data_IF_253770536799
#
_entry.id   IF_253770536799
#
_cell.length_a   1.000
_cell.length_b   1.000
_cell.length_c   1.000
_cell.angle_alpha   90.00
_cell.angle_beta   90.00
_cell.angle_gamma   90.00
#
_symmetry.space_group_name_H-M   'P 1'
#
loop_
_entity.id
_entity.type
_entity.pdbx_description
1 polymer ?
#
# COMPACT_ATOMS: atom_id res chain seq x y z
N UNK A 1 -17.19 72.94 -15.15
CA UNK A 1 -16.23 73.48 -14.04
C UNK A 1 -15.27 72.52 -13.70
N UNK A 2 -13.66 73.10 -14.24
CA UNK A 2 -12.27 73.09 -13.41
C UNK A 2 -12.55 73.90 -12.39
N UNK A 3 -11.49 73.40 -11.48
CA UNK A 3 -10.44 72.82 -11.37
C UNK A 3 -9.80 71.82 -10.34
N UNK A 4 -8.66 71.10 -10.42
CA UNK A 4 -7.93 70.59 -9.35
C UNK A 4 -7.81 71.30 -7.88
N UNK A 5 -7.20 69.54 -7.36
CA UNK A 5 -6.02 69.72 -6.86
C UNK A 5 -5.56 67.90 -6.47
N UNK A 6 -4.70 67.03 -7.30
CA UNK A 6 -3.48 67.66 -6.77
C UNK A 6 -2.95 67.45 -4.97
N UNK A 7 -3.66 66.51 -4.08
CA UNK A 7 -3.13 65.80 -2.80
C UNK A 7 -3.51 64.43 -2.76
N UNK A 8 -4.13 63.71 -3.44
CA UNK A 8 -3.96 62.06 -3.02
C UNK A 8 -2.97 61.01 -3.55
N UNK A 9 -2.69 61.96 -5.20
CA UNK A 9 -1.59 61.30 -6.23
C UNK A 9 0.02 60.86 -5.49
N UNK A 10 0.29 61.40 -4.38
CA UNK A 10 1.82 61.22 -4.25
C UNK A 10 2.38 60.57 -2.89
N UNK A 11 1.62 59.70 -2.44
CA UNK A 11 2.21 58.92 -1.30
C UNK A 11 1.37 57.68 -1.42
N UNK A 12 1.03 56.76 -3.06
CA UNK A 12 1.12 55.60 -3.32
C UNK A 12 2.39 55.17 -4.05
N UNK A 13 3.54 56.18 -4.37
CA UNK A 13 4.66 55.58 -5.41
C UNK A 13 5.65 54.83 -4.37
N UNK A 14 5.41 53.87 -3.58
CA UNK A 14 6.70 53.97 -2.60
C UNK A 14 6.43 52.36 -1.73
N UNK A 15 5.35 52.01 -2.18
CA UNK A 15 5.11 50.55 -1.45
C UNK A 15 4.22 49.29 -2.36
N UNK A 16 4.51 49.33 -3.67
CA UNK A 16 3.97 48.49 -4.54
C UNK A 16 5.14 47.83 -5.78
N UNK A 17 6.69 47.21 -5.17
CA UNK A 17 7.28 46.37 -5.43
C UNK A 17 7.27 44.87 -4.83
N UNK A 18 6.78 43.94 -5.18
CA UNK A 18 6.56 42.40 -4.83
C UNK A 18 5.53 41.85 -5.05
N UNK A 19 5.23 42.04 -6.54
CA UNK A 19 4.30 40.79 -7.00
C UNK A 19 4.53 40.52 -8.19
N UNK A 20 5.53 39.56 -8.46
CA UNK A 20 5.67 38.70 -10.10
C UNK A 20 6.78 37.66 -9.46
N UNK A 21 6.69 36.70 -9.17
CA UNK A 21 6.89 35.61 -8.52
C UNK A 21 5.88 34.74 -8.98
N UNK A 22 4.97 34.90 -10.09
CA UNK A 22 4.20 33.22 -10.18
C UNK A 22 5.08 33.18 -12.28
N UNK A 23 6.23 33.45 -12.46
CA UNK A 23 6.46 33.18 -13.65
C UNK A 23 7.28 31.43 -13.43
N UNK A 24 6.58 30.43 -13.33
CA UNK A 24 7.37 29.16 -14.08
C UNK A 24 8.65 29.18 -13.49
N UNK A 25 8.90 28.36 -12.69
CA UNK A 25 10.23 27.95 -12.42
C UNK A 25 10.11 26.66 -13.35
N UNK A 26 10.51 26.51 -14.31
CA UNK A 26 11.22 25.36 -15.24
C UNK A 26 12.38 25.29 -14.91
N UNK A 27 12.34 24.83 -13.74
CA UNK A 27 13.78 23.99 -13.80
C UNK A 27 13.69 22.92 -14.41
N UNK A 28 14.53 22.97 -15.32
CA UNK A 28 14.67 21.71 -16.52
C UNK A 28 15.39 20.41 -14.97
N UNK A 29 14.55 19.93 -14.58
CA UNK A 29 15.24 18.33 -13.95
C UNK A 29 16.03 17.90 -15.10
N UNK A 30 17.16 18.01 -15.38
CA UNK A 30 17.70 16.97 -16.49
C UNK A 30 18.23 15.73 -15.94
N UNK A 31 16.81 15.08 -16.35
CA UNK A 31 16.39 13.63 -16.17
C UNK A 31 17.23 12.68 -16.97
N UNK A 32 19.03 13.80 -17.67
CA UNK A 32 19.56 12.56 -18.54
C UNK A 32 20.66 12.57 -17.34
N UNK A 33 21.04 13.54 -16.37
CA UNK A 33 22.10 13.37 -15.06
C UNK A 33 21.72 12.37 -14.18
N UNK A 34 20.06 12.11 -13.99
CA UNK A 34 19.51 11.58 -13.19
C UNK A 34 19.60 9.60 -13.40
N UNK A 35 19.32 9.77 -14.55
CA UNK A 35 19.27 8.10 -15.11
C UNK A 35 20.96 7.88 -15.10
N UNK A 36 21.65 8.63 -15.57
CA UNK A 36 23.33 7.99 -15.28
C UNK A 36 24.08 7.73 -13.99
N UNK A 37 23.50 8.06 -12.81
CA UNK A 37 23.78 7.40 -11.94
C UNK A 37 22.45 6.18 -10.67
N UNK A 38 21.87 6.00 -11.69
CA UNK A 38 20.29 4.91 -11.19
C UNK A 38 20.55 3.79 -12.23
N UNK A 39 21.26 2.79 -13.06
CA UNK A 39 21.70 2.33 -13.87
C UNK A 39 21.41 0.57 -13.44
N UNK A 40 20.69 0.74 -12.53
CA UNK A 40 20.30 -0.79 -11.34
C UNK A 40 19.43 -0.95 -10.90
N UNK A 41 17.78 0.10 -10.52
CA UNK A 41 17.15 -0.06 -9.85
C UNK A 41 15.52 0.18 -10.74
N UNK A 42 15.42 -0.34 -12.38
CA UNK A 42 14.00 0.03 -12.70
C UNK A 42 14.03 -1.28 -13.81
N UNK A 43 13.49 -2.45 -13.29
CA UNK A 43 12.65 -3.41 -13.16
C UNK A 43 11.21 -2.54 -13.81
N UNK A 44 10.99 -3.25 -15.59
CA UNK A 44 9.99 -3.43 -16.23
C UNK A 44 8.45 -3.15 -15.76
N UNK A 45 7.94 -2.30 -16.10
CA UNK A 45 6.55 -1.66 -16.44
C UNK A 45 6.13 -0.14 -16.74
N UNK A 46 6.39 0.66 -17.51
CA UNK A 46 5.67 2.08 -18.04
C UNK A 46 5.75 3.04 -17.12
N UNK A 47 5.29 3.40 -16.04
CA UNK A 47 5.39 3.96 -15.04
C UNK A 47 6.13 4.11 -13.63
N UNK A 48 6.13 5.03 -13.34
CA UNK A 48 7.22 4.85 -11.86
C UNK A 48 6.81 6.47 -11.00
N UNK A 49 6.15 6.73 -10.11
CA UNK A 49 6.35 8.04 -8.96
C UNK A 49 7.60 8.06 -8.48
N UNK A 50 7.83 9.37 -8.27
CA UNK A 50 9.35 9.36 -7.64
C UNK A 50 8.97 10.92 -6.55
N UNK A 51 9.69 10.92 -5.72
CA UNK A 51 10.29 12.04 -4.74
C UNK A 51 11.26 12.08 -4.87
N UNK A 52 10.86 13.98 -4.99
CA UNK A 52 12.22 14.24 -4.95
C UNK A 52 12.09 15.01 -3.68
N UNK A 53 13.69 15.26 -3.33
CA UNK A 53 14.44 16.02 -2.12
C UNK A 53 14.81 17.40 -2.68
N UNK A 54 14.08 18.49 -2.50
CA UNK A 54 15.20 19.96 -2.71
C UNK A 54 15.48 20.54 -1.52
N UNK A 55 17.02 20.03 -1.26
CA UNK A 55 17.35 20.66 -0.18
C UNK A 55 17.98 22.20 -0.51
N UNK A 56 17.10 23.23 -0.01
CA UNK A 56 17.35 24.60 -0.18
C UNK A 56 18.25 25.04 1.07
N UNK A 57 19.70 25.65 0.80
CA UNK A 57 19.86 26.02 1.92
C UNK A 57 21.25 27.11 0.61
N UNK A 58 21.27 28.09 1.09
CA UNK A 58 22.25 29.41 0.20
C UNK A 58 23.20 29.24 0.41
N UNK A 59 24.27 29.54 -0.97
CA UNK A 59 25.37 30.01 -1.40
C UNK A 59 26.05 28.41 -2.04
N UNK A 60 27.04 28.95 -2.83
CA UNK A 60 27.62 28.24 -3.58
C UNK A 60 29.13 28.08 -3.69
N UNK A 61 29.70 26.92 -3.33
CA UNK A 61 31.04 27.10 -4.10
C UNK A 61 31.13 25.97 -5.15
N UNK A 62 33.05 26.35 -5.46
CA UNK A 62 33.34 25.57 -6.81
C UNK A 62 33.45 24.10 -6.99
N UNK A 63 34.04 23.55 -8.41
CA UNK A 63 33.06 22.66 -8.80
C UNK A 63 34.56 21.26 -8.91
N UNK A 64 35.31 20.66 -8.00
CA UNK A 64 36.23 19.85 -7.86
C UNK A 64 36.53 18.98 -7.31
N UNK A 65 35.96 18.60 -5.96
CA UNK A 65 36.11 17.66 -5.17
C UNK A 65 34.89 16.70 -4.38
N UNK A 66 33.70 16.45 -5.33
CA UNK A 66 32.93 15.96 -5.13
C UNK A 66 32.53 14.56 -5.78
N UNK A 67 33.27 14.02 -6.18
CA UNK A 67 33.34 12.31 -6.69
C UNK A 67 33.14 11.25 -5.88
N UNK A 68 34.17 11.37 -5.00
CA UNK A 68 34.65 10.38 -3.68
C UNK A 68 33.74 10.46 -2.72
N UNK A 69 33.31 11.05 -2.02
CA UNK A 69 32.63 11.13 -1.21
C UNK A 69 30.88 11.16 -0.98
N UNK A 70 30.55 11.47 -2.09
CA UNK A 70 29.18 11.00 -2.20
C UNK A 70 28.72 9.89 -2.37
N UNK A 71 29.53 8.52 -2.98
CA UNK A 71 29.38 7.51 -3.01
C UNK A 71 28.98 6.64 -1.77
N UNK A 72 29.45 7.22 -0.42
CA UNK A 72 29.39 6.33 0.67
C UNK A 72 28.04 6.97 1.31
N UNK A 73 27.20 8.12 1.51
CA UNK A 73 25.80 8.64 1.82
C UNK A 73 25.18 7.88 1.05
N UNK A 74 24.92 7.82 -0.25
CA UNK A 74 23.91 7.10 -0.90
C UNK A 74 23.82 5.92 -0.39
N UNK A 75 25.11 5.31 -0.21
CA UNK A 75 24.96 3.78 0.08
C UNK A 75 24.14 3.37 1.43
N UNK A 76 24.94 4.17 2.28
CA UNK A 76 24.07 4.33 3.79
C UNK A 76 22.68 4.46 3.93
N UNK A 77 22.04 5.80 2.90
CA UNK A 77 20.96 5.81 2.70
C UNK A 77 20.08 4.88 2.17
N UNK A 78 20.31 4.04 1.09
CA UNK A 78 19.80 2.83 0.26
C UNK A 78 20.35 1.63 1.44
N UNK A 79 21.07 1.46 2.24
CA UNK A 79 20.95 0.37 2.97
C UNK A 79 20.29 0.74 4.34
N UNK A 80 19.99 1.88 4.78
CA UNK A 80 18.97 1.98 5.89
C UNK A 80 17.31 1.66 5.27
N UNK A 81 17.15 1.88 3.22
CA UNK A 81 16.00 1.51 3.29
C UNK A 81 15.66 0.22 3.54
N UNK A 82 17.08 -0.01 2.73
CA UNK A 82 16.58 -1.62 1.98
C UNK A 82 17.02 -3.17 3.38
N UNK A 83 17.68 -2.99 3.87
CA UNK A 83 17.98 -3.08 5.31
C UNK A 83 16.73 -3.53 6.39
N UNK A 84 15.74 -4.05 5.95
CA UNK A 84 14.10 -4.30 6.39
C UNK A 84 13.59 -5.44 6.86
N UNK A 85 13.95 -5.69 7.58
CA UNK A 85 13.49 -7.18 8.41
C UNK A 85 12.93 -6.67 8.99
N UNK A 86 11.77 -7.18 9.49
CA UNK A 86 10.44 -7.07 10.51
C UNK A 86 10.11 -5.26 10.41
N UNK A 87 10.35 -4.25 9.97
CA UNK A 87 10.24 -3.01 10.18
C UNK A 87 9.18 -2.72 8.94
N UNK A 88 8.64 -3.11 7.95
CA UNK A 88 7.73 -2.76 7.24
C UNK A 88 7.44 -3.54 5.93
N UNK A 89 6.48 -4.88 6.39
CA UNK A 89 6.30 -5.50 5.27
C UNK A 89 4.65 -4.99 4.88
N UNK A 90 4.88 -5.73 3.48
CA UNK A 90 3.58 -5.03 2.52
C UNK A 90 2.12 -5.98 3.00
N UNK A 91 1.88 -7.13 4.11
CA UNK A 91 1.10 -7.73 4.62
C UNK A 91 1.30 -7.44 5.98
N UNK A 92 0.48 -8.27 6.42
CA UNK A 92 0.30 -8.71 7.82
C UNK A 92 -0.52 -9.71 8.45
N UNK A 93 -0.66 -10.52 9.34
CA UNK A 93 -1.10 -11.70 9.41
C UNK A 93 -0.95 -12.04 11.10
N UNK A 94 -2.05 -13.08 11.24
CA UNK A 94 -1.90 -13.08 12.80
C UNK A 94 -3.62 -14.37 13.01
N UNK A 95 -3.86 -14.67 13.95
CA UNK A 95 -4.96 -15.50 14.75
C UNK A 95 -5.93 -14.73 15.75
N UNK A 96 -7.00 -14.77 15.50
CA UNK A 96 -8.03 -14.81 16.26
C UNK A 96 -9.08 -15.44 16.82
N UNK A 97 -9.41 -15.50 17.98
CA UNK A 97 -10.20 -16.91 18.73
C UNK A 97 -11.16 -15.76 18.69
N UNK A 98 -12.45 -16.38 18.09
CA UNK A 98 -14.14 -16.09 18.21
C UNK A 98 -14.75 -16.31 19.54
N UNK A 99 -15.13 -15.44 20.15
CA UNK A 99 -15.95 -15.77 21.52
C UNK A 99 -16.98 -16.86 20.14
N UNK A 100 -17.80 -17.74 21.40
CA UNK A 100 -18.64 -18.40 20.94
C UNK A 100 -20.04 -17.89 20.36
N UNK A 101 -20.40 -16.63 21.05
CA UNK A 101 -21.60 -16.33 20.68
C UNK A 101 -21.30 -15.12 18.76
N UNK A 102 -19.74 -14.90 18.56
CA UNK A 102 -19.46 -14.49 17.13
C UNK A 102 -19.20 -15.51 16.10
N UNK A 103 -18.99 -17.02 16.81
CA UNK A 103 -18.69 -18.19 16.02
C UNK A 103 -19.70 -18.53 15.12
N UNK A 104 -20.43 -17.82 14.36
CA UNK A 104 -21.57 -18.45 13.61
C UNK A 104 -21.13 -17.89 12.30
N UNK A 105 -21.13 -18.36 11.14
CA UNK A 105 -21.68 -18.32 10.15
C UNK A 105 -22.51 -18.60 9.46
N UNK A 106 -23.87 -18.09 9.11
CA UNK A 106 -25.07 -17.56 8.14
C UNK A 106 -24.35 -17.64 6.62
N UNK A 107 -25.32 -18.19 6.09
CA UNK A 107 -25.17 -18.30 4.28
C UNK A 107 -26.73 -18.52 3.99
N UNK A 108 -26.89 -18.02 2.75
CA UNK A 108 -27.89 -18.36 1.88
C UNK A 108 -27.30 -19.53 0.93
N UNK A 109 -28.78 -20.46 0.56
CA UNK A 109 -28.60 -21.77 0.02
C UNK A 109 -29.21 -21.19 -1.78
N UNK A 110 -28.77 -22.30 -2.59
CA UNK A 110 -28.98 -21.81 -3.53
C UNK A 110 -30.75 -21.86 -4.09
N UNK A 111 -31.39 -22.32 -3.14
CA UNK A 111 -32.96 -23.03 -3.29
C UNK A 111 -33.43 -21.39 -1.88
N UNK A 112 -32.86 -20.65 -1.92
CA UNK A 112 -32.87 -19.28 -0.92
C UNK A 112 -33.30 -19.40 0.07
N UNK A 113 -33.31 -20.81 0.75
CA UNK A 113 -32.89 -21.09 2.19
C UNK A 113 -32.20 -20.29 2.60
N UNK A 114 -31.60 -20.24 4.21
CA UNK A 114 -30.91 -19.96 4.86
C UNK A 114 -30.12 -21.28 5.98
N UNK A 115 -29.23 -21.18 5.91
CA UNK A 115 -28.12 -22.53 6.67
C UNK A 115 -27.32 -21.54 7.52
N UNK A 116 -26.58 -22.67 8.46
CA UNK A 116 -25.54 -21.73 9.20
C UNK A 116 -24.53 -23.00 9.59
N UNK A 117 -23.23 -22.48 10.11
CA UNK A 117 -22.09 -23.04 10.45
C UNK A 117 -21.62 -22.43 11.83
N UNK A 118 -21.43 -23.47 12.39
CA UNK A 118 -20.39 -23.26 14.25
C UNK A 118 -19.03 -23.32 13.71
N UNK A 119 -18.22 -22.17 13.77
CA UNK A 119 -17.30 -22.18 13.57
C UNK A 119 -15.91 -23.01 14.68
N UNK A 120 -15.41 -23.79 14.46
CA UNK A 120 -14.86 -24.46 15.21
C UNK A 120 -15.30 -25.99 15.45
N UNK A 121 -16.26 -26.09 15.11
CA UNK A 121 -16.77 -27.18 15.50
C UNK A 121 -17.56 -27.96 13.85
N UNK A 122 -16.89 -27.29 12.56
CA UNK A 122 -17.34 -27.46 11.64
C UNK A 122 -17.17 -29.05 10.89
N UNK A 123 -17.70 -30.00 10.66
CA UNK A 123 -17.94 -31.29 10.18
C UNK A 123 -17.47 -31.19 8.51
N UNK A 124 -16.93 -32.37 8.61
CA UNK A 124 -16.45 -32.62 7.18
C UNK A 124 -17.96 -32.27 6.03
N UNK A 125 -18.87 -32.88 6.63
CA UNK A 125 -20.14 -32.70 6.04
C UNK A 125 -20.96 -31.46 5.56
N UNK A 126 -20.41 -30.35 6.75
CA UNK A 126 -21.17 -29.60 6.95
C UNK A 126 -20.34 -28.60 6.22
N UNK A 127 -18.99 -28.91 6.23
CA UNK A 127 -18.15 -28.13 5.44
C UNK A 127 -18.81 -28.14 3.51
N UNK A 128 -18.93 -29.60 2.82
CA UNK A 128 -19.29 -30.23 2.13
C UNK A 128 -20.73 -29.08 1.30
N UNK A 129 -22.04 -29.02 2.65
CA UNK A 129 -23.09 -28.56 2.00
C UNK A 129 -22.67 -27.11 2.04
N UNK A 130 -21.56 -26.18 2.12
CA UNK A 130 -21.41 -24.95 1.66
C UNK A 130 -20.92 -25.01 0.18
N UNK A 131 -20.08 -25.47 -0.02
CA UNK A 131 -20.01 -26.02 -1.73
C UNK A 131 -21.17 -25.73 -2.67
N UNK A 132 -22.14 -26.58 -2.50
CA UNK A 132 -23.18 -26.35 -3.30
C UNK A 132 -24.41 -24.73 -3.17
N UNK A 133 -24.10 -24.33 -1.89
CA UNK A 133 -24.43 -23.11 -2.19
C UNK A 133 -23.55 -21.67 -2.79
N UNK A 134 -22.37 -22.18 -3.43
CA UNK A 134 -21.69 -21.58 -3.85
C UNK A 134 -22.02 -21.21 -5.36
N UNK A 135 -21.97 -20.52 -5.76
CA UNK A 135 -21.56 -20.16 -7.77
C UNK A 135 -20.63 -20.54 -8.21
N UNK A 136 -19.97 -20.34 -9.11
CA UNK A 136 -18.31 -20.45 -9.68
C UNK A 136 -17.80 -19.06 -9.73
N UNK A 137 -16.63 -19.04 -9.12
CA UNK A 137 -15.99 -17.75 -9.18
C UNK A 137 -15.38 -17.20 -10.31
N UNK A 138 -15.83 -16.18 -11.04
CA UNK A 138 -14.75 -15.25 -12.08
C UNK A 138 -13.94 -14.73 -11.65
N UNK A 139 -13.09 -14.13 -12.52
CA UNK A 139 -11.80 -13.35 -12.31
C UNK A 139 -11.63 -12.32 -13.02
N UNK A 140 -11.10 -10.90 -13.04
CA UNK A 140 -10.96 -9.97 -13.93
C UNK A 140 -9.62 -10.06 -14.73
N UNK A 141 -10.34 -9.74 -16.20
CA UNK A 141 -8.95 -9.84 -17.11
C UNK A 141 -9.86 -8.92 -17.73
N UNK A 142 -8.78 -7.37 -18.62
CA UNK A 142 -9.65 -6.36 -19.18
C UNK A 142 -10.65 -5.41 -19.03
N UNK A 143 -11.08 -5.73 -17.50
CA UNK A 143 -12.02 -5.06 -17.13
C UNK A 143 -13.59 -5.74 -17.55
N UNK A 144 -13.49 -7.59 -18.13
CA UNK A 144 -14.45 -8.02 -17.77
C UNK A 144 -14.29 -9.30 -17.02
N UNK A 145 -15.61 -9.74 -16.54
CA UNK A 145 -15.22 -11.29 -15.44
C UNK A 145 -15.34 -12.12 -16.55
N UNK A 146 -14.55 -13.26 -16.16
CA UNK A 146 -14.06 -14.36 -16.78
C UNK A 146 -14.34 -15.31 -16.42
N UNK A 147 -14.81 -16.71 -16.58
CA UNK A 147 -15.00 -17.93 -15.97
C UNK A 147 -14.25 -19.03 -16.47
N UNK A 148 -12.57 -19.28 -16.28
CA UNK A 148 -11.76 -20.08 -17.04
C UNK A 148 -11.50 -20.79 -15.69
N UNK A 149 -11.44 -22.23 -15.29
CA UNK A 149 -11.19 -22.98 -14.24
C UNK A 149 -9.85 -23.54 -14.24
N UNK A 150 -9.36 -23.76 -15.62
CA UNK A 150 -7.52 -23.70 -15.80
C UNK A 150 -6.70 -22.37 -14.98
N UNK A 151 -7.59 -21.40 -14.78
CA UNK A 151 -6.84 -20.07 -14.30
C UNK A 151 -7.13 -19.88 -12.89
N UNK A 152 -8.84 -20.03 -12.57
CA UNK A 152 -9.27 -19.82 -11.24
C UNK A 152 -10.08 -21.07 -11.16
N UNK A 153 -10.58 -21.66 -10.04
CA UNK A 153 -11.18 -23.08 -9.62
C UNK A 153 -11.48 -22.98 -8.61
N UNK A 154 -12.97 -22.09 -7.64
CA UNK A 154 -13.33 -21.66 -6.54
C UNK A 154 -15.14 -21.34 -6.96
N UNK A 155 -15.43 -22.44 -5.67
CA UNK A 155 -16.92 -21.27 -5.62
C UNK A 155 -16.74 -19.94 -4.47
N UNK A 156 -17.68 -19.01 -5.03
CA UNK A 156 -18.38 -17.90 -4.29
C UNK A 156 -19.42 -17.94 -3.57
N UNK A 157 -20.07 -16.84 -2.85
CA UNK A 157 -20.56 -16.21 -2.39
C UNK A 157 -20.67 -14.85 -2.15
N UNK A 158 -21.16 -14.11 -2.79
CA UNK A 158 -21.27 -12.30 -3.04
C UNK A 158 -21.90 -11.81 -1.64
N UNK A 159 -21.60 -10.50 -1.42
CA UNK A 159 -21.98 -10.15 -0.23
C UNK A 159 -23.56 -9.99 0.50
N UNK A 160 -24.23 -9.77 1.16
CA UNK A 160 -25.68 -10.47 1.51
C UNK A 160 -26.41 -11.60 1.10
N UNK A 161 -25.41 -12.30 0.70
CA UNK A 161 -25.90 -13.62 0.96
C UNK A 161 -25.22 -15.06 2.33
N UNK A 162 -23.92 -13.93 2.52
CA UNK A 162 -23.59 -14.67 4.08
C UNK A 162 -23.63 -13.10 5.10
N UNK A 163 -23.13 -13.81 6.21
CA UNK A 163 -23.35 -12.71 7.43
C UNK A 163 -22.41 -13.35 8.55
N UNK A 164 -21.90 -12.84 8.95
CA UNK A 164 -21.64 -13.47 10.38
C UNK A 164 -20.66 -12.28 11.58
N UNK A 165 -21.23 -12.74 12.59
CA UNK A 165 -21.15 -11.87 14.25
C UNK A 165 -19.59 -11.36 14.43
N UNK A 166 -18.74 -11.52 13.64
CA UNK A 166 -17.46 -11.29 13.54
C UNK A 166 -17.08 -9.62 13.40
N UNK A 167 -17.21 -8.94 15.09
CA UNK A 167 -16.66 -7.21 15.10
C UNK A 167 -15.33 -7.11 14.77
N UNK A 168 -14.86 -6.50 13.39
CA UNK A 168 -13.51 -5.87 12.81
C UNK A 168 -12.89 -4.45 14.00
N UNK A 169 -13.78 -4.09 14.24
CA UNK A 169 -13.46 -2.58 14.89
C UNK A 169 -12.30 -3.39 16.64
N UNK A 170 -12.80 -4.70 17.13
CA UNK A 170 -11.67 -5.44 17.79
C UNK A 170 -10.18 -5.66 17.82
N UNK A 171 -10.14 -5.79 16.60
CA UNK A 171 -9.15 -6.12 14.89
C UNK A 171 -8.37 -4.86 14.51
N UNK A 172 -9.29 -3.98 13.95
CA UNK A 172 -8.91 -3.01 13.50
C UNK A 172 -7.19 -2.62 13.87
N UNK A 173 -6.84 -2.15 15.01
CA UNK A 173 -5.75 -1.96 15.73
C UNK A 173 -4.49 -2.65 15.49
N UNK A 174 -4.48 -4.18 15.47
CA UNK A 174 -3.66 -5.07 15.49
C UNK A 174 -3.21 -5.24 13.43
N UNK A 175 -4.45 -5.05 12.58
CA UNK A 175 -4.35 -5.12 11.19
C UNK A 175 -3.76 -3.44 10.96
N UNK A 176 -3.97 -2.14 11.41
CA UNK A 176 -3.69 -0.80 11.44
C UNK A 176 -1.96 -0.61 11.86
N UNK A 177 -1.83 -1.52 12.97
CA UNK A 177 -0.40 -1.58 13.70
C UNK A 177 0.47 -2.19 12.43
N UNK A 178 0.19 -3.87 11.81
CA UNK A 178 0.93 -4.20 10.88
C UNK A 178 1.19 -3.66 9.80
N UNK A 179 0.64 -3.15 9.11
CA UNK A 179 0.50 -2.22 7.50
C UNK A 179 1.15 -1.00 7.42
N UNK A 180 0.98 -0.21 9.13
CA UNK A 180 1.08 1.09 8.61
C UNK A 180 1.55 1.66 10.22
N UNK A 181 2.42 1.51 10.12
CA UNK A 181 3.69 2.08 11.42
C UNK A 181 2.99 3.58 11.82
N UNK A 182 2.96 3.88 12.73
CA UNK A 182 3.19 5.09 13.74
C UNK A 182 2.66 6.30 12.91
N UNK A 183 1.04 6.92 13.58
CA UNK A 183 0.33 7.99 13.17
C UNK A 183 0.00 8.44 11.77
N UNK A 184 0.47 7.44 10.67
CA UNK A 184 0.46 7.12 9.46
C UNK A 184 -0.54 7.22 8.74
N UNK A 185 -1.71 6.87 9.64
CA UNK A 185 -3.19 6.01 9.32
C UNK A 185 -3.65 7.07 10.42
N UNK A 186 -3.83 8.95 9.34
CA UNK A 186 -4.50 9.46 9.35
C UNK A 186 -6.34 9.99 9.49
N UNK A 187 -6.43 8.60 8.50
CA UNK A 187 -7.80 8.13 8.17
C UNK A 187 -8.06 6.89 8.50
N UNK A 188 -9.52 6.80 9.68
CA UNK A 188 -9.98 5.16 9.87
C UNK A 188 -10.01 3.97 8.59
N UNK A 189 -10.15 3.25 9.67
CA UNK A 189 -10.13 1.83 7.89
C UNK A 189 -11.96 1.67 7.78
N UNK A 190 -12.06 1.51 6.76
CA UNK A 190 -13.49 0.67 6.65
C UNK A 190 -13.24 -0.48 6.12
N UNK A 191 -14.23 -1.50 6.28
CA UNK A 191 -13.88 -2.99 5.99
C UNK A 191 -15.50 -3.10 5.21
N UNK A 192 -15.15 -3.55 4.14
CA UNK A 192 -16.21 -3.72 3.23
C UNK A 192 -16.14 -5.10 3.23
N UNK A 193 -17.49 -6.05 3.60
CA UNK A 193 -17.29 -7.16 3.34
C UNK A 193 -17.45 -7.64 1.31
N UNK A 194 -16.70 -8.19 0.97
CA UNK A 194 -16.99 -8.31 -0.60
C UNK A 194 -17.46 -10.06 -0.63
N UNK A 195 -16.58 -11.24 -0.89
CA UNK A 195 -16.73 -12.35 -0.77
C UNK A 195 -16.47 -13.62 0.21
N UNK A 196 -17.57 -14.39 0.49
CA UNK A 196 -17.18 -15.64 0.72
C UNK A 196 -16.50 -16.57 -0.46
N UNK A 197 -15.29 -17.13 -0.17
CA UNK A 197 -14.79 -18.28 -1.66
C UNK A 197 -14.27 -19.34 -0.73
N UNK A 198 -14.78 -20.30 -1.70
CA UNK A 198 -15.04 -22.11 -1.35
C UNK A 198 -13.79 -22.57 -2.03
N UNK A 199 -12.78 -23.14 -1.56
CA UNK A 199 -11.85 -24.12 -2.65
C UNK A 199 -11.88 -25.36 -2.20
N UNK A 200 -12.40 -26.24 -2.79
CA UNK A 200 -12.71 -28.05 -2.46
C UNK A 200 -11.26 -28.53 -3.07
N UNK A 201 -11.24 -29.82 -2.85
CA UNK A 201 -10.16 -30.41 -3.35
C UNK A 201 -9.56 -30.18 -5.15
N UNK A 202 -8.75 -29.98 -4.97
CA UNK A 202 -8.10 -29.48 -6.31
C UNK A 202 -8.38 -28.28 -6.84
N UNK A 203 -9.03 -27.60 -5.88
CA UNK A 203 -9.42 -26.09 -6.57
C UNK A 203 -8.21 -25.10 -6.25
N UNK A 204 -7.80 -24.40 -6.96
CA UNK A 204 -6.84 -23.11 -7.04
C UNK A 204 -6.77 -21.72 -7.53
N UNK A 205 -6.44 -20.67 -7.18
CA UNK A 205 -6.33 -19.36 -8.10
C UNK A 205 -5.06 -19.06 -8.26
N UNK A 206 -4.44 -19.09 -9.56
CA UNK A 206 -3.14 -18.93 -10.30
C UNK A 206 -3.02 -16.86 -9.50
N UNK A 207 -1.63 -16.54 -9.52
CA UNK A 207 -1.27 -15.19 -9.60
C UNK A 207 -1.83 -13.96 -10.25
N UNK A 208 -2.05 -13.32 -9.56
CA UNK A 208 -3.28 -12.59 -9.44
C UNK A 208 -3.00 -11.08 -8.95
N UNK A 209 -3.32 -9.62 -9.25
CA UNK A 209 -3.10 -8.54 -8.54
C UNK A 209 -5.06 -8.17 -8.50
N UNK A 210 -5.31 -7.80 -7.34
CA UNK A 210 -6.54 -6.82 -7.12
C UNK A 210 -6.54 -5.76 -8.14
N UNK A 211 -7.90 -5.96 -8.65
CA UNK A 211 -8.25 -5.08 -9.33
C UNK A 211 -8.91 -3.59 -8.42
N UNK A 212 -8.31 -2.46 -7.82
CA UNK A 212 -9.26 -1.24 -7.38
C UNK A 212 -10.57 -1.25 -7.63
N UNK A 213 -11.07 -1.25 -6.77
CA UNK A 213 -12.49 -0.92 -6.58
C UNK A 213 -13.13 0.37 -6.40
N UNK A 214 -12.20 1.51 -5.83
CA UNK A 214 -12.42 3.05 -5.38
C UNK A 214 -11.34 3.45 -5.50
N UNK A 215 -11.01 5.00 -5.84
CA UNK A 215 -9.72 5.82 -5.32
C UNK A 215 -9.24 5.08 -4.15
N UNK A 216 -9.78 4.69 -3.00
CA UNK A 216 -9.97 4.87 -1.46
C UNK A 216 -9.46 3.48 -1.29
N UNK A 217 -9.67 2.40 -2.03
CA UNK A 217 -9.19 0.98 -1.80
C UNK A 217 -7.73 1.16 -1.62
N UNK A 218 -7.36 0.50 -0.11
CA UNK A 218 -6.20 0.35 -0.26
C UNK A 218 -5.39 -1.30 -0.34
N UNK A 219 -6.46 -2.12 0.18
CA UNK A 219 -6.06 -3.67 0.46
C UNK A 219 -7.16 -4.74 0.55
N UNK A 220 -7.00 -5.51 0.89
CA UNK A 220 -7.73 -6.67 1.01
C UNK A 220 -6.99 -7.69 2.53
N UNK A 221 -7.98 -7.59 3.01
CA UNK A 221 -8.39 -8.37 4.31
C UNK A 221 -8.66 -10.00 3.96
N UNK A 222 -8.16 -11.14 4.14
CA UNK A 222 -8.49 -12.73 4.01
C UNK A 222 -8.72 -13.34 5.42
N UNK A 223 -9.89 -13.54 5.57
CA UNK A 223 -10.09 -14.22 7.31
C UNK A 223 -10.21 -15.70 6.60
N UNK A 224 -9.23 -16.55 7.38
CA UNK A 224 -9.49 -18.33 7.11
C UNK A 224 -10.22 -18.76 8.11
N UNK A 225 -11.33 -19.53 7.74
CA UNK A 225 -12.46 -19.95 8.55
C UNK A 225 -11.79 -21.04 8.80
N UNK A 226 -12.02 -22.02 10.11
CA UNK A 226 -11.61 -22.97 11.19
C UNK A 226 -12.09 -24.37 10.48
N UNK A 227 -12.06 -24.17 8.74
CA UNK A 227 -12.53 -25.90 8.23
C UNK A 227 -11.33 -26.54 7.81
N UNK A 228 -11.18 -27.46 8.66
CA UNK A 228 -10.24 -28.29 8.09
C UNK A 228 -9.71 -28.72 6.40
N UNK A 229 -8.64 -28.12 6.24
CA UNK A 229 -7.85 -28.73 4.77
C UNK A 229 -6.69 -28.74 4.85
N UNK A 230 -5.91 -29.20 3.49
CA UNK A 230 -4.40 -28.98 3.04
C UNK A 230 -4.03 -28.08 1.84
N UNK A 231 -3.21 -28.13 1.90
CA UNK A 231 -2.84 -27.07 1.08
C UNK A 231 -3.84 -25.80 0.88
N UNK A 232 -3.89 -25.15 0.17
CA UNK A 232 -4.72 -24.04 -0.45
C UNK A 232 -4.12 -22.76 0.52
N UNK A 233 -2.72 -22.77 0.71
CA UNK A 233 -1.93 -21.53 1.28
C UNK A 233 -1.81 -20.44 0.44
N UNK A 234 -1.97 -19.14 0.69
CA UNK A 234 -1.93 -17.91 -0.06
C UNK A 234 -0.70 -17.38 -0.24
N UNK A 235 -0.42 -17.29 -1.29
CA UNK A 235 1.14 -16.93 -1.13
C UNK A 235 1.36 -15.58 -2.07
N UNK A 236 2.05 -14.57 -1.36
CA UNK A 236 2.02 -12.86 -1.38
C UNK A 236 3.96 -12.76 -2.20
N UNK A 237 3.63 -11.72 -3.29
CA UNK A 237 4.60 -11.25 -3.84
C UNK A 237 4.73 -9.77 -3.75
N UNK A 238 5.94 -9.31 -3.66
CA UNK A 238 5.93 -8.06 -3.77
C UNK A 238 8.10 -7.60 -3.78
N UNK A 239 8.00 -7.06 -4.94
CA UNK A 239 9.90 -6.50 -5.09
C UNK A 239 10.34 -7.81 -4.84
N UNK A 240 10.55 -9.08 -5.66
CA UNK A 240 11.24 -10.29 -5.28
C UNK A 240 11.10 -10.88 -3.90
N UNK A 241 10.25 -10.55 -2.60
CA UNK A 241 10.39 -10.86 -1.80
C UNK A 241 9.16 -12.15 -1.89
N UNK A 242 8.88 -13.07 -1.68
CA UNK A 242 7.56 -13.91 -1.44
C UNK A 242 7.27 -13.98 0.29
N UNK A 243 5.77 -14.32 0.37
CA UNK A 243 5.60 -14.43 1.57
C UNK A 243 4.39 -15.62 1.61
N UNK A 244 4.32 -16.87 2.43
CA UNK A 244 3.30 -18.17 2.48
C UNK A 244 3.20 -18.04 3.32
N UNK A 245 1.34 -17.58 3.27
CA UNK A 245 0.53 -17.33 4.33
C UNK A 245 0.33 -18.82 4.97
N UNK A 246 0.30 -20.23 5.52
CA UNK A 246 -0.20 -21.24 5.63
C UNK A 246 -1.10 -20.93 6.96
N UNK A 247 -2.78 -20.10 6.64
CA UNK A 247 -3.07 -20.23 7.60
C UNK A 247 -3.90 -21.29 8.36
N UNK A 248 -3.93 -22.11 8.32
CA UNK A 248 -4.12 -23.50 8.75
C UNK A 248 -3.17 -24.22 9.92
N UNK A 249 -2.07 -24.13 9.23
CA UNK A 249 -0.54 -24.41 10.53
C UNK A 249 -1.13 -22.99 11.60
N UNK A 250 -0.90 -22.16 11.52
CA UNK A 250 -1.36 -21.19 12.41
C UNK A 250 -2.32 -21.31 13.22
N UNK A 251 -3.75 -22.17 13.05
CA UNK A 251 -4.82 -22.55 13.56
C UNK A 251 -4.51 -23.90 14.58
N UNK A 252 -3.53 -24.77 13.92
CA UNK A 252 -3.13 -26.37 14.71
C UNK A 252 -3.31 -25.91 16.02
N UNK A 253 -2.50 -24.99 16.80
CA UNK A 253 -2.07 -25.21 18.25
C UNK A 253 -3.09 -23.52 19.31
N UNK A 254 -4.88 -22.71 18.31
CA UNK A 254 -5.36 -22.68 18.84
C UNK A 254 -6.39 -23.12 19.17
N UNK A 255 -7.53 -22.29 20.02
CA UNK A 255 -8.87 -22.68 19.91
C UNK A 255 -9.52 -23.16 18.88
N UNK A 256 -10.35 -24.29 19.11
CA UNK A 256 -11.07 -23.99 18.06
C UNK A 256 -11.79 -23.64 16.99
N UNK A 257 -12.76 -22.42 17.69
CA UNK A 257 -13.21 -21.46 17.36
C UNK A 257 -12.22 -20.28 16.91
N UNK A 258 -11.22 -20.36 15.95
CA UNK A 258 -10.08 -19.59 16.05
C UNK A 258 -10.00 -19.07 14.35
N UNK A 259 -10.34 -18.24 13.83
CA UNK A 259 -9.62 -17.58 12.83
C UNK A 259 -8.18 -17.18 12.38
N UNK A 260 -7.55 -17.80 11.31
CA UNK A 260 -6.24 -17.19 10.61
C UNK A 260 -6.64 -15.98 9.97
N UNK A 261 -5.52 -14.95 9.82
CA UNK A 261 -6.41 -13.42 8.63
C UNK A 261 -4.80 -13.14 8.42
N UNK A 262 -5.20 -12.54 6.88
CA UNK A 262 -3.61 -12.10 6.53
C UNK A 262 -4.19 -11.09 5.47
N UNK A 263 -3.61 -9.44 5.40
CA UNK A 263 -4.27 -8.43 5.26
C UNK A 263 -2.60 -7.83 4.16
N UNK A 264 -2.92 -7.43 3.12
CA UNK A 264 -1.83 -7.38 2.08
C UNK A 264 -2.40 -6.06 1.68
N UNK A 265 -1.94 -4.75 0.73
CA UNK A 265 -1.85 -3.73 -0.21
C UNK A 265 -2.45 -4.17 -1.44
N UNK A 266 -3.44 -3.76 -2.35
CA UNK A 266 -4.00 -4.28 -3.34
C UNK A 266 -3.32 -3.98 -4.69
N UNK A 267 -1.98 -3.91 -4.93
CA UNK A 267 -0.89 -4.26 -5.81
C UNK A 267 0.18 -5.50 -5.70
N UNK A 268 -0.29 -6.11 -4.28
CA UNK A 268 0.77 -7.00 -4.15
C UNK A 268 -0.25 -7.96 -5.05
N UNK A 269 0.85 -9.02 -5.73
CA UNK A 269 0.56 -10.09 -6.58
C UNK A 269 0.36 -11.45 -5.64
N UNK A 270 -0.92 -11.96 -5.72
CA UNK A 270 -1.12 -13.29 -4.76
C UNK A 270 -1.32 -14.21 -5.84
N UNK A 271 -1.45 -15.51 -5.26
CA UNK A 271 -2.08 -17.12 -5.29
C UNK A 271 -2.65 -17.64 -4.43
N UNK A 272 -3.36 -18.25 -4.77
CA UNK A 272 -4.36 -19.61 -3.88
C UNK A 272 -3.56 -20.41 -4.61
N UNK A 273 -2.67 -21.25 -3.58
CA UNK A 273 -2.00 -22.81 -4.19
C UNK A 273 -2.95 -24.11 -4.20
N UNK A 274 -3.18 -25.29 -4.37
CA UNK A 274 -3.71 -26.33 -4.99
C UNK A 274 -4.38 -26.71 -3.32
N UNK A 275 -5.77 -26.70 -3.03
CA UNK A 275 -6.30 -27.47 -2.03
C UNK A 275 -6.19 -29.06 -2.28
N UNK A 276 -5.89 -29.72 -1.18
CA UNK A 276 -5.61 -30.89 -1.55
C UNK A 276 -7.11 -31.55 -0.27
N UNK A 277 -6.93 -32.77 0.59
CA UNK A 277 -7.93 -32.72 0.64
C UNK A 277 -8.59 -31.57 1.80
N UNK A 278 -9.87 -31.86 1.86
CA UNK A 278 -10.82 -31.01 2.77
C UNK A 278 -11.31 -29.48 2.02
N UNK A 279 -11.95 -28.45 2.49
CA UNK A 279 -12.73 -27.42 1.95
C UNK A 279 -11.68 -26.19 2.36
N UNK A 280 -11.01 -24.93 2.07
CA UNK A 280 -10.41 -24.08 2.54
C UNK A 280 -11.55 -22.98 2.02
N UNK A 281 -12.12 -22.31 2.84
CA UNK A 281 -13.45 -21.11 3.16
C UNK A 281 -12.88 -19.91 3.57
N UNK A 282 -13.05 -18.87 2.82
CA UNK A 282 -12.53 -17.57 3.19
C UNK A 282 -13.66 -16.25 3.52
N UNK A 283 -13.62 -15.42 4.17
CA UNK A 283 -14.61 -14.27 4.11
C UNK A 283 -13.22 -12.78 3.48
N UNK A 284 -13.46 -12.54 2.62
CA UNK A 284 -12.51 -11.60 2.07
C UNK A 284 -13.05 -10.19 2.28
N UNK A 285 -12.48 -8.78 2.95
CA UNK A 285 -12.90 -7.96 2.78
C UNK A 285 -11.98 -6.47 2.06
N UNK A 286 -12.57 -5.57 0.81
CA UNK A 286 -11.93 -4.53 0.25
C UNK A 286 -11.62 -3.49 1.78
N UNK A 287 -10.63 -3.30 2.02
CA UNK A 287 -9.84 -2.19 2.96
C UNK A 287 -10.39 -0.99 2.30
N UNK A 288 -10.44 0.48 3.04
CA UNK A 288 -10.43 1.33 2.56
C UNK A 288 -10.23 2.35 3.14
N UNK A 289 -9.54 3.38 3.30
CA UNK A 289 -9.42 4.67 4.40
C UNK A 289 -10.23 5.33 3.94
N UNK A 290 -11.01 6.06 5.45
CA UNK A 290 -11.90 6.30 5.33
C UNK A 290 -11.78 7.48 6.75
N UNK A 291 -12.05 8.59 6.18
CA UNK A 291 -12.10 9.69 7.44
C UNK A 291 -13.07 9.90 8.14
N UNK A 292 -13.92 9.24 7.76
CA UNK A 292 -15.73 9.25 8.68
C UNK A 292 -15.13 8.57 10.06
N UNK A 293 -14.55 7.17 9.72
CA UNK A 293 -14.20 6.32 10.77
C UNK A 293 -13.27 7.20 11.43
N UNK A 294 -12.99 7.27 12.62
CA UNK A 294 -12.16 8.13 13.29
C UNK A 294 -10.98 6.49 13.00
N UNK A 295 -9.85 7.58 13.29
CA UNK A 295 -7.97 6.60 13.16
C UNK A 295 -8.42 5.12 14.30
N UNK A 296 -7.73 3.99 14.36
CA UNK A 296 -7.85 2.82 15.16
C UNK A 296 -7.26 3.54 16.35
N UNK A 297 -7.25 3.38 17.75
CA UNK A 297 -6.40 3.46 18.61
C UNK A 297 -5.41 2.54 18.21
N UNK A 298 -3.83 3.58 18.05
CA UNK A 298 -2.76 2.36 17.61
C UNK A 298 -2.09 1.73 19.18
N UNK A 299 -2.48 0.44 19.46
CA UNK A 299 -1.83 -0.22 20.29
C UNK A 299 -0.92 -0.42 20.72
N UNK A 300 -0.13 -0.08 20.20
CA UNK A 300 1.11 -0.06 20.26
C UNK A 300 1.98 1.20 20.35
N UNK A 301 2.75 1.10 21.86
CA UNK A 301 3.32 2.11 22.29
C UNK A 301 4.27 2.54 21.35
N UNK A 302 4.21 3.96 20.45
CA UNK A 302 5.24 4.15 19.69
C UNK A 302 6.70 3.52 19.69
N UNK A 303 7.12 2.56 19.36
CA UNK A 303 8.27 1.94 19.75
C UNK A 303 9.44 2.40 19.93
N UNK A 304 9.59 3.65 19.78
CA UNK A 304 10.92 4.68 20.43
C UNK A 304 11.85 4.49 19.78
N UNK A 305 12.24 3.23 18.61
CA UNK A 305 12.78 2.83 17.76
C UNK A 305 13.13 3.72 16.64
N UNK A 306 13.88 4.57 16.26
CA UNK A 306 14.02 5.24 15.63
C UNK A 306 14.42 4.94 13.95
N UNK A 307 13.26 5.23 13.01
CA UNK A 307 14.11 4.13 11.82
C UNK A 307 15.13 4.63 11.39
N UNK A 308 15.82 3.81 11.10
CA UNK A 308 17.44 3.85 10.87
C UNK A 308 17.55 4.83 9.44
N UNK A 309 16.92 4.91 8.44
CA UNK A 309 16.88 5.83 7.45
C UNK A 309 16.69 7.12 7.86
N UNK A 310 15.97 7.66 9.22
CA UNK A 310 15.40 8.55 9.38
C UNK A 310 16.69 9.62 10.70
N UNK A 311 17.01 8.43 11.23
CA UNK A 311 18.53 8.88 11.90
C UNK A 311 19.79 8.84 10.91
N UNK A 312 19.59 8.35 9.73
CA UNK A 312 20.64 8.35 8.99
C UNK A 312 20.59 9.52 7.67
N UNK A 313 19.56 9.83 7.70
CA UNK A 313 19.29 11.26 6.67
C UNK A 313 19.16 12.30 7.12
N UNK A 314 18.82 12.79 8.82
CA UNK A 314 18.98 13.68 9.96
C UNK A 314 20.77 14.17 10.32
N UNK A 315 21.67 12.59 10.06
CA UNK A 315 22.80 12.82 10.16
C UNK A 315 23.35 13.63 9.01
N UNK A 316 22.70 13.29 8.24
CA UNK A 316 23.38 13.93 7.11
C UNK A 316 23.25 15.40 6.43
N UNK A 317 21.28 15.99 7.01
CA UNK A 317 20.86 16.79 7.16
C UNK A 317 22.07 18.28 7.78
N UNK A 318 21.99 17.63 9.07
CA UNK A 318 23.02 18.32 9.60
C UNK A 318 24.61 18.31 9.73
N UNK A 319 25.05 17.91 9.03
CA UNK A 319 26.50 17.59 8.88
C UNK A 319 26.97 18.42 7.60
N UNK A 320 27.75 19.61 8.02
CA UNK A 320 27.96 21.23 7.45
C UNK A 320 29.16 20.39 6.45
N UNK A 321 29.59 19.06 6.08
CA UNK A 321 30.93 18.88 5.55
C UNK A 321 30.11 18.28 4.09
N UNK A 322 28.70 18.05 4.26
CA UNK A 322 27.58 17.53 2.95
C UNK A 322 27.96 18.59 2.03
N UNK A 323 28.13 18.05 0.77
CA UNK A 323 27.97 19.07 -0.32
C UNK A 323 27.02 19.66 -0.50
N UNK A 324 26.83 20.96 -0.38
CA UNK A 324 25.78 21.91 -0.81
C UNK A 324 25.35 22.40 -2.49
N UNK A 325 26.06 21.72 -3.02
CA UNK A 325 25.88 21.20 -4.55
C UNK A 325 24.75 20.28 -4.99
N UNK A 326 23.65 20.83 -4.43
CA UNK A 326 22.04 20.25 -4.82
C UNK A 326 21.80 18.85 -5.19
N UNK A 327 22.12 18.03 -4.02
CA UNK A 327 21.91 16.19 -3.95
C UNK A 327 20.06 16.42 -4.11
N UNK A 328 19.42 16.76 -5.64
CA UNK A 328 18.16 16.01 -5.59
C UNK A 328 18.53 14.60 -5.37
N UNK A 329 17.34 14.24 -4.25
CA UNK A 329 17.41 13.16 -3.79
C UNK A 329 16.02 12.24 -4.57
N UNK A 330 15.85 11.05 -5.42
CA UNK A 330 15.12 10.55 -5.72
C UNK A 330 14.38 9.36 -5.38
N UNK A 331 13.22 8.75 -5.22
CA UNK A 331 13.05 8.00 -4.02
C UNK A 331 12.00 6.98 -5.48
N UNK A 332 11.63 6.36 -5.81
CA UNK A 332 10.90 5.25 -6.63
C UNK A 332 9.69 5.00 -4.99
N UNK A 333 8.50 4.99 -5.84
CA UNK A 333 7.84 4.48 -4.52
C UNK A 333 7.15 2.82 -4.61
N UNK A 334 6.83 2.28 -3.45
CA UNK A 334 7.16 0.65 -4.06
C UNK A 334 5.97 0.05 -3.56
N UNK A 335 5.15 1.24 -4.30
CA UNK A 335 3.26 0.46 -4.52
C UNK A 335 2.51 1.24 -5.56
N UNK A 336 1.87 0.93 -6.09
CA UNK A 336 0.65 1.24 -7.10
C UNK A 336 -0.22 1.83 -6.70
N UNK A 337 -0.01 3.48 -7.02
CA UNK A 337 -1.48 3.90 -6.90
C UNK A 337 -2.13 4.10 -8.33
N UNK A 338 -3.14 4.65 -8.12
CA UNK A 338 -4.40 5.14 -9.23
C UNK A 338 -4.12 6.92 -9.34
N UNK A 339 -3.66 6.99 -10.55
CA UNK A 339 -3.60 8.24 -10.55
C UNK A 339 -4.29 8.49 -12.30
N UNK A 340 -5.28 9.83 -12.19
CA UNK A 340 -5.33 10.64 -13.63
C UNK A 340 -4.92 11.59 -14.15
N UNK A 341 -4.08 12.16 -13.51
CA UNK A 341 -3.12 13.09 -14.26
C UNK A 341 -1.54 13.13 -13.32
N UNK A 342 -0.91 13.57 -13.75
CA UNK A 342 0.48 13.78 -12.97
C UNK A 342 0.25 14.65 -11.77
N UNK A 343 0.96 13.73 -10.28
CA UNK A 343 0.94 14.43 -9.36
C UNK A 343 1.39 15.29 -8.95
N UNK A 344 1.01 16.46 -8.46
CA UNK A 344 1.73 17.70 -8.12
C UNK A 344 1.81 17.86 -6.86
N UNK A 345 0.57 16.89 -6.12
CA UNK A 345 0.26 17.02 -4.40
C UNK A 345 0.75 16.09 -3.71
N UNK A 346 1.81 16.08 -2.60
CA UNK A 346 1.96 14.38 -1.99
C UNK A 346 0.22 14.42 -1.37
N UNK A 347 0.14 14.79 -0.60
CA UNK A 347 -1.22 15.30 0.23
C UNK A 347 -2.38 14.07 -0.48
N UNK A 348 -2.55 14.33 -1.65
CA UNK A 348 -3.39 14.27 -2.66
C UNK A 348 -3.77 12.46 -2.93
N UNK A 349 -3.04 11.59 -2.83
CA UNK A 349 -2.12 10.23 -2.42
C UNK A 349 -2.37 10.03 -1.30
N UNK A 350 -3.54 8.66 -1.16
CA UNK A 350 -3.22 7.85 0.14
C UNK A 350 -2.55 6.81 0.20
N UNK A 351 -1.45 7.47 0.73
CA UNK A 351 0.16 6.62 0.89
C UNK A 351 0.19 5.08 1.25
N UNK A 352 0.98 3.94 0.63
CA UNK A 352 0.61 3.03 1.23
C UNK A 352 1.97 2.60 2.42
N UNK A 353 2.02 1.53 2.93
CA UNK A 353 3.46 1.22 3.90
C UNK A 353 4.47 1.80 3.71
N UNK A 354 5.47 1.69 3.03
CA UNK A 354 6.72 1.86 3.47
C UNK A 354 7.03 3.56 2.71
N UNK A 355 5.94 3.89 1.46
CA UNK A 355 6.13 4.92 0.93
C UNK A 355 5.46 6.10 1.65
N UNK A 356 4.46 5.91 2.63
CA UNK A 356 4.01 6.87 3.87
C UNK A 356 4.41 6.90 4.59
N UNK A 357 5.45 6.02 5.02
CA UNK A 357 6.42 6.13 6.06
C UNK A 357 7.52 6.98 5.80
N UNK A 358 8.06 6.82 4.24
CA UNK A 358 8.93 8.23 4.08
C UNK A 358 8.60 8.88 4.15
N UNK A 359 7.53 9.37 3.49
CA UNK A 359 7.25 10.88 3.40
C UNK A 359 6.90 11.25 4.74
N UNK A 360 6.26 10.72 5.81
CA UNK A 360 6.13 11.21 6.99
C UNK A 360 7.57 11.50 7.78
N UNK A 361 8.48 10.05 7.68
CA UNK A 361 10.14 10.80 7.85
C UNK A 361 10.44 12.01 7.46
N UNK A 362 10.54 12.10 6.04
CA UNK A 362 10.69 13.94 5.31
C UNK A 362 9.42 14.69 6.33
N UNK A 363 8.69 14.97 6.24
CA UNK A 363 7.63 15.63 7.18
C UNK A 363 8.28 15.86 8.62
N UNK A 364 8.46 15.10 9.30
CA UNK A 364 9.42 15.04 10.55
C UNK A 364 10.85 15.73 10.36
N UNK A 365 11.51 15.52 9.32
CA UNK A 365 12.72 16.43 9.71
C UNK A 365 12.38 17.85 8.95
N UNK A 366 11.39 18.64 8.39
CA UNK A 366 11.69 19.60 8.07
C UNK A 366 11.61 19.63 6.35
N UNK A 367 11.84 18.33 5.93
CA UNK A 367 12.09 18.30 4.30
C UNK A 367 10.90 18.08 3.55
N UNK A 368 10.48 19.25 2.72
CA UNK A 368 9.21 19.05 1.95
C UNK A 368 9.54 18.12 0.41
N UNK A 369 9.00 16.95 0.54
CA UNK A 369 8.99 16.64 -0.79
C UNK A 369 8.17 16.85 -2.22
N UNK A 370 8.91 16.74 -2.85
CA UNK A 370 8.50 16.77 -4.14
C UNK A 370 7.67 15.49 -5.30
N UNK A 371 6.71 15.34 -5.96
CA UNK A 371 5.69 14.24 -6.71
C UNK A 371 6.35 14.53 -7.50
N UNK A 372 6.58 13.58 -8.59
CA UNK A 372 7.34 13.96 -10.24
C UNK A 372 6.54 11.95 -10.40
N UNK A 373 5.95 12.49 -11.63
CA UNK A 373 5.93 11.40 -12.52
C UNK A 373 6.54 11.02 -13.66
N UNK A 374 7.54 9.86 -13.52
CA UNK A 374 8.73 9.60 -14.36
C UNK A 374 8.11 8.81 -15.70
N UNK A 375 7.62 8.65 -16.88
CA UNK A 375 7.23 7.73 -17.68
C UNK A 375 8.44 7.27 -18.44
N UNK A 376 8.46 6.24 -19.30
CA UNK A 376 9.34 6.02 -20.47
C UNK A 376 8.98 6.06 -22.17
N UNK A 377 9.84 7.34 -22.87
CA UNK A 377 9.27 6.95 -24.30
C UNK A 377 9.96 6.00 -24.87
N UNK A 378 8.90 5.85 -25.57
CA UNK A 378 10.12 4.33 -26.69
C UNK A 378 10.37 4.75 -27.85
N UNK A 379 10.81 5.84 -27.38
CA UNK A 379 11.98 6.38 -28.76
C UNK A 379 13.48 5.70 -28.91
N UNK A 380 14.00 5.03 -29.69
CA UNK A 380 15.24 3.86 -30.12
C UNK A 380 16.56 4.85 -29.52
N UNK A 381 16.44 6.66 -29.69
CA UNK A 381 17.29 7.16 -29.76
C UNK A 381 17.65 8.06 -28.76
N UNK A 382 17.08 7.89 -27.67
CA UNK A 382 17.64 8.59 -26.15
C UNK A 382 18.86 8.14 -25.22
N UNK A 383 19.66 9.13 -25.13
CA UNK A 383 20.59 8.96 -23.97
C UNK A 383 19.43 8.32 -22.63
N UNK A 384 18.78 9.42 -22.15
CA UNK A 384 17.72 9.16 -20.94
C UNK A 384 16.49 8.90 -21.61
N UNK A 385 15.79 7.90 -21.74
CA UNK A 385 14.28 7.23 -21.88
C UNK A 385 13.19 8.14 -21.02
N UNK A 386 13.08 8.38 -19.98
CA UNK A 386 12.63 8.85 -19.17
C UNK A 386 12.25 10.50 -19.50
N UNK A 387 10.72 10.32 -18.87
CA UNK A 387 10.36 12.23 -18.65
C UNK A 387 9.88 11.92 -17.60
N UNK A 388 9.54 13.59 -17.17
CA UNK A 388 9.28 13.94 -16.08
C UNK A 388 7.80 14.60 -16.18
#
# INVERSE_FOLDING_TARGET
>A
MRPISKHLARKLSHLTQTSTTNTLIRQHINVSQLYKRWKGAIVSRGLACFIFLHATMNEEPSRTDLLESSGSTIQQLRAALENKTGLHEPWTSGVITLPESKATLFYERQDGTASSLKLGSVTPAQANDLNPACTPATFGLNQQDVLDESYRKAGKLDAGKFAWLFNLCDFTSQLAAGLFPWSSLDKGIRFEPYKLNVYGEGSFFKAHQDTPRGADMFGSLVCLLPIAHEGGNLVLRHHGREFVFNGQALLQNSPPASISWVAFFSDIEHEVTRVTPGYRATITYNLYFDSYIGPPPICQTPTTIEHPFKTTLKKILEDPTTPTTHPILGFGLQHAYPFDRAIVDPDSIKLKGTDATLVQILKELGVSPQFFLLYREDNEKDDCPFRV
#
